data_IF_709338528741
#
_entry.id   IF_709338528741
#
_cell.length_a   1.000
_cell.length_b   1.000
_cell.length_c   1.000
_cell.angle_alpha   90.00
_cell.angle_beta   90.00
_cell.angle_gamma   90.00
#
_symmetry.space_group_name_H-M   'P 1'
#
loop_
_entity.id
_entity.type
_entity.pdbx_description
1 polymer ?
#
# COMPACT_ATOMS: atom_id res chain seq x y z
N UNK A 1 11.05 4.15 6.99
CA UNK A 1 11.19 3.76 8.73
C UNK A 1 13.00 3.40 8.30
N UNK A 2 13.64 3.56 9.70
CA UNK A 2 14.78 2.85 9.57
C UNK A 2 14.90 1.88 10.57
N UNK A 3 15.31 0.69 10.42
CA UNK A 3 15.29 -0.06 11.27
C UNK A 3 16.81 -0.49 11.92
N UNK A 4 17.75 0.47 11.43
CA UNK A 4 18.91 0.50 12.27
C UNK A 4 18.87 1.17 13.38
N UNK A 5 19.69 1.36 14.39
CA UNK A 5 19.95 1.79 15.07
C UNK A 5 21.08 2.48 15.25
N UNK A 6 21.77 3.69 15.33
CA UNK A 6 21.24 4.48 16.19
C UNK A 6 19.17 5.20 15.64
N UNK A 7 18.32 5.58 16.26
CA UNK A 7 17.48 6.13 15.85
C UNK A 7 17.75 8.04 15.21
N UNK A 8 16.91 8.25 13.98
CA UNK A 8 17.36 9.02 13.50
C UNK A 8 15.88 9.79 13.13
N UNK A 9 16.12 11.29 12.78
CA UNK A 9 15.13 11.56 12.28
C UNK A 9 14.50 10.83 11.15
N UNK A 10 13.65 10.87 10.44
CA UNK A 10 12.67 9.77 9.26
C UNK A 10 11.83 10.63 8.35
N UNK A 11 11.67 10.66 7.46
CA UNK A 11 10.76 11.13 6.28
C UNK A 11 10.67 9.92 5.47
N UNK A 12 9.02 9.38 6.15
CA UNK A 12 8.70 8.53 4.59
C UNK A 12 7.09 8.71 4.40
N UNK A 13 6.52 7.89 3.47
CA UNK A 13 5.41 7.69 3.24
C UNK A 13 4.53 7.37 4.58
N UNK A 14 3.07 8.04 4.74
CA UNK A 14 2.39 7.66 5.45
C UNK A 14 1.70 6.41 4.64
N UNK A 15 1.89 5.16 4.96
CA UNK A 15 1.31 3.67 4.25
C UNK A 15 0.16 3.60 5.01
N UNK A 16 -0.66 3.87 6.38
CA UNK A 16 -1.71 4.09 7.02
C UNK A 16 -2.65 4.65 6.45
N UNK A 17 -2.25 5.99 6.21
CA UNK A 17 -3.27 6.90 5.84
C UNK A 17 -3.69 6.60 4.32
N UNK A 18 -2.81 6.61 3.47
CA UNK A 18 -2.56 6.24 2.60
C UNK A 18 -3.51 4.81 1.92
N UNK A 19 -3.38 4.23 2.71
CA UNK A 19 -4.10 2.32 2.23
C UNK A 19 -5.56 3.02 3.04
N UNK A 20 -6.45 3.63 3.75
CA UNK A 20 -7.19 3.85 4.14
C UNK A 20 -8.14 4.47 2.99
N UNK A 21 -7.63 5.70 2.48
CA UNK A 21 -7.86 6.43 1.80
C UNK A 21 -8.20 6.00 0.93
N UNK A 22 -7.35 5.02 0.29
CA UNK A 22 -7.41 4.01 -1.22
C UNK A 22 -8.63 3.15 -0.89
N UNK A 23 -8.54 2.58 0.27
CA UNK A 23 -10.12 1.91 0.43
C UNK A 23 -11.23 2.55 0.11
N UNK A 24 -11.32 3.60 1.00
CA UNK A 24 -12.30 4.33 0.68
C UNK A 24 -13.04 4.99 -0.87
N UNK A 25 -11.66 4.91 -1.49
CA UNK A 25 -11.86 5.47 -3.01
C UNK A 25 -12.16 3.82 -3.43
N UNK A 26 -11.49 3.13 -3.17
CA UNK A 26 -12.16 1.40 -3.94
C UNK A 26 -13.87 1.32 -3.43
N UNK A 27 -14.37 1.58 -2.66
CA UNK A 27 -15.59 1.06 -1.74
C UNK A 27 -16.26 2.38 -2.71
N UNK A 28 -15.93 3.83 -2.73
CA UNK A 28 -16.67 4.59 -3.62
C UNK A 28 -16.99 4.33 -5.61
N UNK A 29 -15.94 3.42 -5.80
CA UNK A 29 -15.94 2.57 -7.13
C UNK A 29 -16.83 1.23 -6.93
N UNK A 30 -17.35 0.50 -5.91
CA UNK A 30 -18.34 -0.33 -5.97
C UNK A 30 -17.66 -1.51 -5.53
N UNK A 31 -16.40 -1.65 -4.88
CA UNK A 31 -15.86 -2.48 -4.45
C UNK A 31 -16.04 -3.20 -2.83
N UNK A 32 -15.91 -3.92 -2.44
CA UNK A 32 -16.68 -4.18 -0.97
C UNK A 32 -16.26 -5.30 -0.29
N UNK A 33 -15.06 -6.47 -1.35
CA UNK A 33 -14.05 -6.95 -0.27
C UNK A 33 -12.59 -6.88 -0.68
N UNK A 34 -12.15 -5.89 -0.08
CA UNK A 34 -10.58 -5.40 -0.16
C UNK A 34 -9.82 -6.60 0.12
N UNK A 35 -9.03 -7.20 -0.14
CA UNK A 35 -7.70 -8.05 -0.35
C UNK A 35 -6.32 -7.92 -0.11
N UNK A 36 -5.58 -7.58 0.96
CA UNK A 36 -4.52 -7.32 0.59
C UNK A 36 -3.12 -8.25 0.52
N UNK A 37 -2.64 -8.73 -0.63
CA UNK A 37 -1.69 -9.29 -0.68
C UNK A 37 0.01 -8.76 -0.51
N UNK A 38 0.62 -8.75 -0.09
CA UNK A 38 2.51 -8.44 0.41
C UNK A 38 3.25 -9.63 1.06
N UNK A 39 4.42 -9.23 0.84
CA UNK A 39 5.53 -9.53 1.33
C UNK A 39 5.84 -9.41 2.51
N UNK A 40 6.24 -10.42 3.04
CA UNK A 40 6.95 -10.19 5.05
C UNK A 40 7.64 -9.23 4.82
N UNK A 41 8.79 -9.44 3.99
CA UNK A 41 10.18 -8.32 3.78
C UNK A 41 9.56 -6.96 3.84
N UNK A 42 8.71 -6.72 2.72
CA UNK A 42 8.23 -5.30 2.30
C UNK A 42 7.76 -4.92 4.03
N UNK A 43 6.71 -5.55 4.51
CA UNK A 43 6.09 -5.26 5.84
C UNK A 43 6.74 -5.02 6.93
N UNK A 44 7.77 -6.07 7.41
CA UNK A 44 9.05 -5.84 8.24
C UNK A 44 9.50 -4.41 8.34
N UNK A 45 9.84 -3.99 6.53
CA UNK A 45 10.59 -2.28 6.79
C UNK A 45 9.76 -1.49 6.95
N UNK A 46 8.42 -1.68 7.05
CA UNK A 46 7.41 -0.62 7.13
C UNK A 46 6.71 -0.72 8.43
N UNK A 47 7.14 -1.92 9.50
CA UNK A 47 6.38 -2.39 10.99
C UNK A 47 5.09 -2.46 10.18
N UNK A 48 4.28 -3.58 9.31
CA UNK A 48 2.86 -3.66 9.28
C UNK A 48 2.15 -2.58 9.17
N UNK A 49 2.78 -1.27 8.53
CA UNK A 49 2.09 -0.82 8.59
C UNK A 49 0.35 -0.53 7.17
N UNK A 50 1.09 -1.49 6.34
CA UNK A 50 -0.30 -2.00 5.47
C UNK A 50 -1.07 -2.80 6.00
N UNK A 51 -0.85 -3.67 6.61
CA UNK A 51 -1.49 -5.12 7.04
C UNK A 51 -2.59 -4.07 8.86
N UNK A 52 -1.73 -3.49 9.27
CA UNK A 52 -2.13 -2.33 10.31
C UNK A 52 -2.83 -1.69 9.80
N UNK A 53 -3.44 -0.72 8.92
CA UNK A 53 -4.42 -0.23 8.02
C UNK A 53 -5.65 -1.12 8.10
N UNK A 54 -5.19 -2.37 7.29
CA UNK A 54 -6.31 -2.81 6.83
C UNK A 54 -6.82 -3.28 8.19
N UNK A 55 -6.53 -4.05 9.06
CA UNK A 55 -7.19 -4.25 10.16
C UNK A 55 -7.80 -2.90 10.95
N UNK A 56 -7.13 -1.77 10.84
CA UNK A 56 -8.16 -0.60 11.60
C UNK A 56 -9.04 -0.51 10.71
N UNK A 57 -9.00 -0.48 9.55
CA UNK A 57 -10.26 -0.64 8.40
C UNK A 57 -11.61 -1.82 8.77
N UNK A 58 -11.20 -2.90 9.33
CA UNK A 58 -11.95 -3.71 9.60
C UNK A 58 -12.87 -3.87 10.68
N UNK A 59 -12.36 -2.57 11.63
CA UNK A 59 -13.42 -2.65 12.47
C UNK A 59 -14.57 -1.95 12.22
N UNK A 60 -14.39 -0.97 11.08
CA UNK A 60 -15.37 -0.29 10.70
C UNK A 60 -16.63 -1.45 9.69
N UNK A 61 -15.98 -2.48 9.03
CA UNK A 61 -16.86 -2.94 8.15
C UNK A 61 -17.85 -4.64 8.66
N UNK A 62 -18.31 -4.91 8.12
CA UNK A 62 -19.32 -6.78 8.68
C UNK A 62 -18.15 -7.75 8.42
N UNK A 63 -18.15 -8.11 9.43
CA UNK A 63 -17.49 -9.36 9.55
C UNK A 63 -17.37 -10.46 8.05
N UNK A 64 -18.63 -10.55 7.20
CA UNK A 64 -18.07 -11.37 5.68
C UNK A 64 -17.83 -10.74 4.69
N UNK A 65 -17.20 -9.34 4.77
CA UNK A 65 -16.45 -8.68 4.57
C UNK A 65 -15.16 -8.67 4.41
N UNK A 66 -14.69 -8.84 6.15
CA UNK A 66 -13.32 -9.24 6.22
C UNK A 66 -12.62 -10.01 5.72
N UNK A 67 -11.16 -9.85 5.27
CA UNK A 67 -10.53 -10.78 4.24
C UNK A 67 -8.90 -10.64 4.83
N UNK A 68 -9.12 -11.42 5.48
CA UNK A 68 -7.99 -11.65 6.26
C UNK A 68 -6.14 -11.62 4.95
N UNK A 69 -5.47 -10.67 5.53
CA UNK A 69 -4.05 -10.13 4.91
C UNK A 69 -3.61 -11.31 4.23
N UNK A 70 -2.94 -11.77 2.93
CA UNK A 70 -2.14 -12.83 2.71
C UNK A 70 -0.73 -12.00 2.63
N UNK A 71 0.17 -13.10 3.50
CA UNK A 71 1.11 -11.86 4.16
C UNK A 71 2.36 -13.23 3.67
N UNK A 72 3.12 -13.47 2.35
CA UNK A 72 3.77 -14.02 2.18
C UNK A 72 5.75 -14.16 2.20
N UNK A 73 6.29 -15.28 2.17
CA UNK A 73 7.88 -15.17 2.02
C UNK A 73 8.34 -14.98 0.85
N UNK A 74 7.87 -15.51 0.06
CA UNK A 74 7.92 -15.87 -1.58
C UNK A 74 6.75 -15.74 -2.05
N UNK A 75 6.50 -14.82 -3.46
CA UNK A 75 5.22 -15.18 -4.55
C UNK A 75 5.35 -16.36 -5.06
N UNK A 76 4.51 -16.72 -4.82
CA UNK A 76 4.12 -18.19 -5.18
C UNK A 76 2.31 -18.21 -5.94
N UNK A 77 2.31 -18.61 -6.70
CA UNK A 77 0.74 -18.14 -7.87
C UNK A 77 -0.26 -19.27 -6.89
N UNK A 78 0.18 -20.78 -6.46
CA UNK A 78 -0.97 -21.72 -5.57
C UNK A 78 -1.23 -21.19 -4.50
N UNK A 79 -0.51 -20.42 -3.80
CA UNK A 79 -0.95 -20.11 -2.73
C UNK A 79 -1.77 -18.68 -2.21
N UNK A 80 -1.36 -17.92 -3.57
CA UNK A 80 -2.31 -16.63 -3.87
C UNK A 80 -3.49 -17.39 -4.32
N UNK A 81 -3.85 -18.08 -5.08
CA UNK A 81 -4.73 -18.55 -5.70
C UNK A 81 -6.05 -19.04 -5.02
N UNK A 82 -5.20 -20.48 -3.90
CA UNK A 82 -5.75 -20.97 -2.55
C UNK A 82 -6.42 -19.79 -2.02
N UNK A 83 -5.38 -18.83 -1.54
CA UNK A 83 -6.38 -17.71 -0.58
C UNK A 83 -7.71 -16.75 -1.51
N UNK A 84 -6.94 -16.22 -2.66
CA UNK A 84 -8.27 -16.18 -3.70
C UNK A 84 -9.65 -16.49 -3.38
N UNK A 85 -9.57 -18.06 -4.07
CA UNK A 85 -10.34 -18.92 -4.16
C UNK A 85 -11.65 -19.29 -2.51
N UNK A 86 -10.18 -18.88 -1.43
CA UNK A 86 -11.13 -18.91 -0.17
C UNK A 86 -11.88 -18.00 0.43
N UNK A 87 -11.33 -16.48 -0.24
CA UNK A 87 -11.92 -14.95 0.91
C UNK A 87 -12.86 -13.98 -0.39
N UNK A 88 -12.30 -14.69 -1.85
CA UNK A 88 -12.76 -14.33 -3.21
C UNK A 88 -13.16 -12.45 -2.66
N UNK A 89 -11.85 -11.96 -2.75
CA UNK A 89 -11.83 -10.49 -2.90
C UNK A 89 -12.05 -10.15 -4.46
N UNK A 90 -12.77 -8.95 -4.24
CA UNK A 90 -13.34 -8.19 -5.20
C UNK A 90 -12.66 -6.88 -5.72
N UNK A 91 -11.55 -6.97 -5.18
CA UNK A 91 -10.10 -5.92 -5.26
C UNK A 91 -9.16 -6.45 -4.39
N UNK A 92 -7.77 -6.70 -5.20
CA UNK A 92 -6.40 -7.03 -4.75
C UNK A 92 -5.43 -5.69 -4.34
N UNK A 93 -5.34 -5.50 -3.13
CA UNK A 93 -4.51 -4.47 -2.90
C UNK A 93 -3.03 -5.06 -3.06
N UNK A 94 -1.52 -4.80 -3.31
CA UNK A 94 -0.64 -5.00 -3.52
C UNK A 94 0.43 -4.57 -4.32
N UNK A 95 1.57 -4.80 -3.82
CA UNK A 95 3.24 -4.45 -5.04
C UNK A 95 3.11 -4.83 -5.96
N UNK A 96 2.64 -6.37 -6.72
CA UNK A 96 3.27 -7.33 -7.49
C UNK A 96 2.31 -7.64 -8.58
N UNK A 97 2.51 -6.81 -9.56
CA UNK A 97 1.17 -6.83 -10.72
C UNK A 97 1.00 -8.68 -11.50
N UNK A 98 1.84 -8.98 -11.13
CA UNK A 98 1.88 -10.69 -12.05
C UNK A 98 0.79 -11.21 -11.36
N UNK A 99 0.41 -10.48 -10.07
CA UNK A 99 -1.50 -11.50 -9.88
C UNK A 99 -2.35 -11.21 -11.44
N UNK A 100 -2.20 -10.11 -11.64
CA UNK A 100 -3.43 -9.81 -12.92
C UNK A 100 -2.75 -11.34 -14.01
N UNK A 101 -1.59 -11.34 -13.95
CA UNK A 101 -1.35 -12.99 -14.87
C UNK A 101 -1.93 -14.36 -14.63
N UNK A 102 -1.76 -14.19 -12.83
CA UNK A 102 -2.41 -15.47 -12.26
C UNK A 102 -3.75 -15.76 -12.42
N UNK A 103 -4.55 -14.25 -12.27
CA UNK A 103 -5.74 -14.56 -12.05
C UNK A 103 -6.67 -14.23 -13.77
N UNK A 104 -5.27 -14.34 -15.04
CA UNK A 104 -5.98 -14.14 -16.15
C UNK A 104 -6.01 -15.52 -16.75
N UNK A 105 -4.83 -16.47 -16.16
CA UNK A 105 -4.94 -17.74 -16.19
C UNK A 105 -5.75 -18.65 -15.86
N UNK A 106 -6.83 -18.32 -14.55
CA UNK A 106 -8.20 -18.52 -14.13
C UNK A 106 -9.16 -18.43 -15.01
N UNK A 107 -8.89 -16.85 -16.15
CA UNK A 107 -10.48 -16.69 -16.95
C UNK A 107 -10.74 -15.50 -15.97
N UNK A 108 -10.03 -14.84 -15.11
CA UNK A 108 -10.38 -13.66 -14.20
C UNK A 108 -10.25 -12.64 -15.06
N UNK A 109 -10.81 -11.57 -15.47
CA UNK A 109 -10.88 -10.19 -16.43
C UNK A 109 -10.19 -9.00 -15.32
N UNK A 110 -9.23 -8.15 -15.19
CA UNK A 110 -9.29 -7.41 -14.22
C UNK A 110 -9.27 -6.13 -15.56
N UNK A 111 -10.10 -4.92 -14.96
CA UNK A 111 -10.98 -5.08 -13.70
C UNK A 111 -12.41 -5.06 -13.40
N UNK A 112 -13.08 -6.01 -14.72
CA UNK A 112 -14.22 -6.74 -14.33
C UNK A 112 -14.62 -7.43 -13.51
N UNK A 113 -13.76 -8.88 -13.16
CA UNK A 113 -14.31 -9.40 -12.23
C UNK A 113 -13.51 -9.15 -10.97
N UNK A 114 -12.53 -8.94 -10.75
CA UNK A 114 -11.42 -8.44 -10.02
C UNK A 114 -10.65 -7.10 -10.25
N UNK A 115 -10.75 -6.47 -9.25
CA UNK A 115 -9.74 -5.00 -9.33
C UNK A 115 -7.96 -5.39 -8.82
N UNK A 116 -7.16 -4.47 -8.99
CA UNK A 116 -6.25 -5.07 -8.69
C UNK A 116 -5.86 -3.21 -8.43
N UNK A 117 -4.88 -2.71 -7.88
CA UNK A 117 -4.70 -1.68 -6.88
C UNK A 117 -3.26 -1.73 -6.41
N UNK A 118 -2.15 -1.08 -6.83
CA UNK A 118 -0.91 -1.53 -6.90
C UNK A 118 -0.18 -0.32 -5.43
N UNK A 119 0.13 -0.90 -4.44
CA UNK A 119 0.80 0.17 -3.13
C UNK A 119 2.15 0.99 -4.14
N UNK A 120 2.14 1.01 -5.12
CA UNK A 120 3.90 1.87 -5.49
C UNK A 120 3.91 1.42 -6.91
N UNK A 121 3.10 2.69 -7.44
CA UNK A 121 3.44 2.89 -9.07
C UNK A 121 4.08 3.41 -9.58
N UNK A 122 5.59 3.76 -8.55
CA UNK A 122 6.26 4.64 -9.56
C UNK A 122 7.61 3.51 -9.62
N UNK A 123 7.29 2.39 -9.45
CA UNK A 123 8.15 0.89 -9.86
C UNK A 123 7.98 0.03 -10.73
N UNK A 124 6.57 0.49 -11.45
CA UNK A 124 5.89 -0.20 -12.58
C UNK A 124 5.77 -0.25 -13.83
N UNK A 125 6.68 -0.54 -14.71
CA UNK A 125 6.43 0.01 -16.41
C UNK A 125 4.81 -0.41 -17.19
N UNK A 126 3.86 -1.12 -16.30
CA UNK A 126 2.25 -1.57 -16.70
C UNK A 126 1.53 -0.01 -16.01
N UNK A 127 0.51 0.69 -16.75
CA UNK A 127 0.15 1.29 -16.49
C UNK A 127 -0.75 0.33 -15.28
N UNK A 128 -1.14 0.51 -14.07
CA UNK A 128 -2.01 0.00 -12.61
C UNK A 128 -2.22 1.38 -11.82
N UNK A 129 -4.08 0.99 -12.04
CA UNK A 129 -4.49 1.65 -10.52
C UNK A 129 -3.76 1.79 -9.20
N UNK A 130 -3.20 2.57 -8.74
CA UNK A 130 -2.27 2.51 -7.52
C UNK A 130 -2.07 4.08 -6.58
N UNK A 131 -0.94 3.75 -5.72
CA UNK A 131 -0.22 5.14 -5.34
C UNK A 131 0.48 5.55 -5.76
N UNK A 132 1.22 6.64 -6.16
CA UNK A 132 2.52 7.29 -6.13
C UNK A 132 2.53 8.02 -4.73
N UNK A 133 3.98 7.11 -4.22
CA UNK A 133 4.44 7.44 -3.23
C UNK A 133 5.22 8.67 -2.73
N UNK A 134 5.09 10.01 -4.02
CA UNK A 134 5.74 10.89 -3.91
C UNK A 134 7.17 11.00 -3.67
N UNK A 135 7.99 10.32 -4.04
CA UNK A 135 9.51 10.31 -3.92
C UNK A 135 10.18 11.36 -3.63
N UNK A 136 9.71 12.22 -4.89
CA UNK A 136 10.38 13.50 -5.10
C UNK A 136 10.05 14.46 -3.79
N UNK A 137 9.08 14.71 -3.63
CA UNK A 137 8.40 15.30 -2.17
C UNK A 137 9.22 14.62 -1.16
N UNK A 138 8.97 13.46 -0.70
CA UNK A 138 9.99 12.99 0.76
C UNK A 138 11.28 13.16 0.34
N UNK A 139 12.08 13.28 -0.90
CA UNK A 139 13.38 14.08 -1.32
C UNK A 139 13.56 15.49 -0.32
N UNK A 140 12.83 16.43 -0.94
CA UNK A 140 12.53 17.60 -0.54
C UNK A 140 12.45 17.86 0.90
N UNK A 141 11.31 17.19 1.51
CA UNK A 141 11.43 17.00 2.47
C UNK A 141 12.39 16.76 3.64
N UNK A 142 13.17 15.89 3.56
CA UNK A 142 14.43 15.06 3.91
C UNK A 142 15.41 16.49 3.40
N UNK A 143 16.08 16.59 2.30
CA UNK A 143 16.78 18.00 2.31
C UNK A 143 16.62 19.32 3.33
N UNK A 144 15.01 19.72 3.68
CA UNK A 144 14.90 20.64 4.03
C UNK A 144 15.00 20.19 5.69
N UNK A 145 14.83 19.19 6.16
CA UNK A 145 15.04 18.66 7.77
C UNK A 145 16.23 18.69 7.92
N UNK A 146 17.89 18.34 6.91
CA UNK A 146 18.83 18.29 6.89
C UNK A 146 19.18 19.55 7.29
N UNK A 147 18.84 20.54 6.50
CA UNK A 147 19.15 22.20 6.32
C UNK A 147 18.56 23.09 7.92
N UNK A 148 17.38 22.94 8.09
CA UNK A 148 16.86 23.11 9.82
C UNK A 148 17.71 22.35 10.47
N UNK A 149 18.35 21.22 10.50
CA UNK A 149 18.80 20.58 11.77
C UNK A 149 20.46 21.54 11.35
N UNK A 150 21.04 21.65 10.48
CA UNK A 150 22.21 22.23 10.37
C UNK A 150 22.27 23.55 10.82
N UNK A 151 21.14 24.34 10.79
CA UNK A 151 21.12 25.96 10.94
C UNK A 151 20.82 25.84 12.36
N UNK A 152 19.76 24.92 13.09
CA UNK A 152 20.03 25.04 14.65
C UNK A 152 21.28 24.10 15.61
N UNK A 153 22.07 24.27 14.48
CA UNK A 153 23.34 23.20 15.25
C UNK A 153 23.34 21.79 16.01
N UNK A 154 22.09 21.29 15.29
CA UNK A 154 22.09 20.02 15.86
C UNK A 154 23.17 19.23 15.85
N UNK A 155 23.74 18.27 15.99
CA UNK A 155 24.71 17.55 16.01
C UNK A 155 24.58 15.57 17.08
N UNK A 156 25.11 14.87 16.32
CA UNK A 156 24.90 13.50 16.81
C UNK A 156 23.54 12.67 16.53
N UNK A 157 23.18 11.92 17.38
CA UNK A 157 22.06 11.61 17.64
C UNK A 157 21.11 11.77 18.05
N UNK A 158 19.30 12.21 17.69
CA UNK A 158 18.41 13.22 18.02
C UNK A 158 18.04 12.59 19.49
N UNK A 159 18.05 12.87 20.56
CA UNK A 159 17.58 12.24 22.06
C UNK A 159 15.54 12.50 21.65
N UNK A 160 15.19 12.83 20.72
CA UNK A 160 13.87 12.79 20.25
C UNK A 160 14.08 12.83 18.86
N UNK A 161 13.80 10.96 18.49
CA UNK A 161 13.40 11.25 16.54
C UNK A 161 12.21 11.54 16.27
N UNK A 162 12.31 12.79 14.99
CA UNK A 162 10.96 13.13 14.67
C UNK A 162 11.02 12.34 13.17
N UNK A 163 9.44 11.87 13.38
CA UNK A 163 8.80 11.49 11.68
C UNK A 163 8.12 12.24 11.30
N UNK A 164 8.64 12.67 9.95
CA UNK A 164 7.73 13.44 9.18
C UNK A 164 7.46 12.32 7.86
N UNK A 165 5.55 12.70 8.24
CA UNK A 165 4.92 11.62 7.31
C UNK A 165 4.33 12.15 5.55
N UNK A 166 4.21 12.07 4.72
CA UNK A 166 3.83 12.19 3.53
C UNK A 166 2.65 11.29 3.15
N UNK A 167 1.75 11.80 2.82
CA UNK A 167 0.90 10.93 2.34
C UNK A 167 0.94 10.89 0.67
N UNK A 168 0.68 9.44 0.09
CA UNK A 168 0.88 9.18 -0.75
C UNK A 168 -0.31 9.55 -1.80
N UNK A 169 -0.10 10.34 -3.01
CA UNK A 169 -1.35 10.26 -4.04
C UNK A 169 -2.04 9.30 -4.80
N UNK A 170 -3.22 9.54 -5.55
CA UNK A 170 -3.94 8.10 -5.73
C UNK A 170 -3.56 8.28 -7.36
N UNK A 171 -3.37 7.51 -8.46
CA UNK A 171 -3.45 7.32 -9.63
C UNK A 171 -4.27 6.85 -10.15
N UNK A 172 -4.99 6.84 -10.64
CA UNK A 172 -6.34 6.35 -11.89
C UNK A 172 -5.40 5.57 -12.96
N UNK A 173 -6.10 4.06 -12.82
CA UNK A 173 -5.58 3.17 -14.18
C UNK A 173 -6.18 2.32 -14.71
N UNK A 174 -6.33 1.28 -15.05
CA UNK A 174 -7.20 0.49 -16.23
C UNK A 174 -7.66 -0.92 -15.24
N UNK A 175 -7.27 -1.10 -14.29
CA UNK A 175 -6.75 -1.66 -13.20
C UNK A 175 -8.03 -2.24 -12.00
N UNK A 176 -8.71 -0.65 -11.85
CA UNK A 176 -9.96 -0.66 -11.06
C UNK A 176 -10.70 -0.28 -12.25
N UNK A 177 -11.87 -0.51 -11.40
CA UNK A 177 -13.21 -0.12 -11.75
C UNK A 177 -13.18 1.64 -12.47
N UNK A 178 -13.92 2.34 -13.18
CA UNK A 178 -14.04 3.91 -13.46
C UNK A 178 -14.34 4.09 -11.64
N UNK A 179 -14.04 5.79 -11.68
CA UNK A 179 -15.32 6.25 -11.03
C UNK A 179 -16.60 6.67 -11.23
N UNK A 180 -17.93 6.05 -10.18
CA UNK A 180 -18.98 6.30 -10.86
C UNK A 180 -19.41 7.66 -10.60
N UNK A 181 -20.02 8.29 -11.67
CA UNK A 181 -20.53 9.64 -11.73
C UNK A 181 -20.91 10.31 -11.32
N UNK A 182 -21.14 10.96 -10.53
CA UNK A 182 -21.68 11.86 -9.31
C UNK A 182 -23.45 11.86 -9.60
#
# INVERSE_FOLDING_TARGET
>A
YCLSRPALHTISPDHHAALIHSVDRLRERGYRRVGLFVRRAAEKRILFKWTGALMSYHQGVAPDQRIPPLIVDTLQCEGFLAWFDSYRPDVIIGHHPVVIEWLAERGLRVPDDVGFFNLNTTQEPHPSAGLDLLPRQLGAAAVESVVAQIQRGERGTPVHPKTISIEGAWVDGPTVRPAVPA
#
